data_IF_773649763407
#
_entry.id   IF_773649763407
#
_cell.length_a   1.000
_cell.length_b   1.000
_cell.length_c   1.000
_cell.angle_alpha   90.00
_cell.angle_beta   90.00
_cell.angle_gamma   90.00
#
_symmetry.space_group_name_H-M   'P 1'
#
loop_
_entity.id
_entity.type
_entity.pdbx_description
1 polymer ?
#
# COMPACT_ATOMS: atom_id res chain seq x y z
N UNK A 1 -8.01 -12.20 -23.07
CA UNK A 1 -7.44 -12.22 -21.67
C UNK A 1 -7.02 -10.77 -21.27
N UNK A 2 -7.32 -10.84 -20.07
CA UNK A 2 -7.39 -9.11 -19.78
C UNK A 2 -5.98 -8.69 -19.38
N UNK A 3 -5.82 -7.32 -20.03
CA UNK A 3 -4.51 -6.87 -19.50
C UNK A 3 -4.57 -5.45 -18.63
N UNK A 4 -5.84 -5.56 -17.90
CA UNK A 4 -6.05 -5.03 -16.65
C UNK A 4 -5.37 -4.65 -15.14
N UNK A 5 -4.60 -5.99 -15.23
CA UNK A 5 -3.95 -5.95 -14.04
C UNK A 5 -2.76 -5.26 -13.38
N UNK A 6 -2.30 -4.41 -14.42
CA UNK A 6 -1.06 -4.13 -14.11
C UNK A 6 -1.33 -2.31 -13.88
N UNK A 7 -2.26 -1.81 -14.05
CA UNK A 7 -2.41 -0.43 -14.54
C UNK A 7 -2.09 0.74 -13.20
N UNK A 8 -2.03 0.15 -11.68
CA UNK A 8 -1.87 1.26 -10.46
C UNK A 8 -0.13 1.63 -10.09
N UNK A 9 0.35 0.49 -9.96
CA UNK A 9 1.56 0.39 -10.13
C UNK A 9 2.90 0.94 -10.60
N UNK A 10 2.31 0.91 -12.26
CA UNK A 10 3.17 1.68 -13.05
C UNK A 10 2.72 3.46 -13.25
N UNK A 11 1.68 3.68 -12.79
CA UNK A 11 1.30 5.07 -12.98
C UNK A 11 1.61 6.05 -11.89
N UNK A 12 1.50 5.21 -10.41
CA UNK A 12 2.55 5.98 -9.87
C UNK A 12 3.72 6.04 -8.91
N UNK A 13 4.43 4.94 -9.95
CA UNK A 13 6.21 4.18 -9.05
C UNK A 13 6.12 4.01 -8.13
N UNK A 14 4.89 4.04 -7.20
CA UNK A 14 5.40 3.33 -5.44
C UNK A 14 4.95 1.92 -5.73
N UNK A 15 5.31 1.35 -4.49
CA UNK A 15 5.00 -0.12 -4.44
C UNK A 15 4.63 -0.19 -3.31
N UNK A 16 3.30 -0.71 -2.71
CA UNK A 16 2.71 -0.81 -1.52
C UNK A 16 1.95 -2.24 -0.96
N UNK A 17 2.30 -2.22 0.16
CA UNK A 17 1.71 -3.67 0.57
C UNK A 17 0.46 -3.34 2.02
N UNK A 18 -0.44 -4.03 1.56
CA UNK A 18 -1.61 -3.61 2.68
C UNK A 18 -1.25 -4.60 3.95
N UNK A 19 -1.31 -4.06 4.90
CA UNK A 19 -1.15 -4.25 6.58
C UNK A 19 -2.49 -4.53 7.54
N UNK A 20 -2.70 -5.50 8.16
CA UNK A 20 -4.04 -5.46 9.04
C UNK A 20 -3.59 -6.25 10.02
N UNK A 21 -4.43 -6.12 11.04
CA UNK A 21 -4.57 -6.97 12.39
C UNK A 21 -5.64 -8.20 11.81
N UNK A 22 -6.20 -8.04 11.16
CA UNK A 22 -7.06 -8.87 11.32
C UNK A 22 -6.80 -10.51 9.97
N UNK A 23 -5.38 -10.16 9.65
CA UNK A 23 -4.35 -10.95 8.53
C UNK A 23 -4.98 -10.49 6.98
N UNK A 24 -3.48 -11.12 6.39
CA UNK A 24 -4.23 -10.93 5.26
C UNK A 24 -5.34 -11.19 3.80
N UNK A 25 -5.75 -12.01 4.44
CA UNK A 25 -7.03 -12.95 3.63
C UNK A 25 -8.09 -11.34 3.62
N UNK A 26 -7.95 -10.97 5.65
CA UNK A 26 -9.19 -10.00 5.48
C UNK A 26 -8.60 -8.75 4.89
N UNK A 27 -7.34 -8.56 5.20
CA UNK A 27 -6.75 -6.67 4.30
C UNK A 27 -7.51 -7.25 2.74
N UNK A 28 -7.05 -8.11 1.94
CA UNK A 28 -7.30 -8.78 0.84
C UNK A 28 -8.97 -8.40 0.61
N UNK A 29 -9.68 -8.91 1.18
CA UNK A 29 -10.82 -8.62 1.24
C UNK A 29 -11.97 -7.38 1.55
N UNK A 30 -11.14 -6.69 2.31
CA UNK A 30 -11.52 -5.50 2.46
C UNK A 30 -10.93 -4.52 1.19
N UNK A 31 -9.99 -4.89 0.86
CA UNK A 31 -9.30 -3.78 -0.07
C UNK A 31 -10.17 -4.40 -1.66
N UNK A 32 -10.24 -5.38 -2.19
CA UNK A 32 -11.58 -6.27 -3.14
C UNK A 32 -12.78 -5.04 -3.15
N UNK A 33 -13.55 -5.61 -1.91
CA UNK A 33 -14.71 -4.23 -1.66
C UNK A 33 -14.35 -3.40 -1.65
N UNK A 34 -13.49 -2.55 -1.81
CA UNK A 34 -13.40 -1.12 -1.48
C UNK A 34 -13.00 -0.22 -3.62
N UNK A 35 -13.01 -1.41 -4.19
CA UNK A 35 -12.00 -1.56 -5.75
C UNK A 35 -10.68 -0.93 -5.53
N UNK A 36 -10.03 -1.09 -4.67
CA UNK A 36 -8.18 -0.79 -4.40
C UNK A 36 -7.55 -1.87 -4.22
N UNK A 37 -7.76 -3.09 -4.33
CA UNK A 37 -6.95 -4.06 -3.91
C UNK A 37 -5.88 -3.93 -5.44
N UNK A 38 -5.79 -3.81 -6.50
CA UNK A 38 -5.01 -3.20 -7.53
C UNK A 38 -3.45 -2.52 -7.40
N UNK A 39 -3.87 -1.97 -6.30
CA UNK A 39 -2.83 -0.76 -5.55
C UNK A 39 -1.64 -1.46 -4.45
N UNK A 40 -2.28 -2.68 -4.36
CA UNK A 40 -1.46 -3.37 -3.30
C UNK A 40 -0.45 -4.57 -3.95
N UNK A 41 1.12 -4.48 -3.98
CA UNK A 41 1.87 -5.95 -4.47
C UNK A 41 1.06 -7.44 -3.33
N UNK A 42 1.19 -6.54 -2.68
CA UNK A 42 0.83 -8.22 -1.24
C UNK A 42 -0.19 -7.33 -0.03
N UNK A 43 -0.62 -8.07 0.53
CA UNK A 43 -1.50 -8.11 1.63
C UNK A 43 -0.64 -9.03 2.99
N UNK A 44 -0.74 -8.50 4.02
CA UNK A 44 -0.03 -9.30 4.96
C UNK A 44 -0.17 -9.15 6.48
N UNK A 45 -0.19 -9.48 7.84
CA UNK A 45 -0.83 -9.68 8.74
C UNK A 45 0.35 -8.89 9.09
N UNK A 46 -0.10 -7.88 10.09
CA UNK A 46 0.50 -6.86 10.73
C UNK A 46 1.56 -7.51 11.89
N UNK A 47 2.84 -7.40 11.45
CA UNK A 47 3.65 -8.35 12.27
C UNK A 47 3.32 -7.70 13.95
N UNK A 48 4.58 -8.49 15.34
CA UNK A 48 4.14 -8.22 16.53
C UNK A 48 5.56 -8.09 16.94
N UNK A 49 6.98 -8.14 16.05
CA UNK A 49 8.13 -7.98 15.82
C UNK A 49 8.50 -7.44 14.54
N UNK A 50 9.13 -6.30 14.46
CA UNK A 50 9.73 -5.97 12.92
C UNK A 50 11.70 -5.88 13.56
N UNK A 51 12.33 -6.51 12.98
CA UNK A 51 13.68 -6.67 12.92
C UNK A 51 14.47 -5.71 11.98
N UNK A 52 15.07 -4.30 12.53
CA UNK A 52 15.69 -3.85 10.69
C UNK A 52 17.00 -2.88 11.38
N UNK A 53 18.13 -2.40 10.77
CA UNK A 53 18.73 -1.89 11.43
C UNK A 53 18.31 -0.48 11.46
N UNK A 54 17.50 0.07 10.52
CA UNK A 54 16.76 1.69 10.62
C UNK A 54 15.23 1.16 10.95
N UNK A 55 14.63 2.00 11.94
CA UNK A 55 12.83 2.40 11.91
C UNK A 55 12.51 2.54 10.70
N UNK A 56 11.47 2.04 10.20
CA UNK A 56 10.51 2.57 8.68
C UNK A 56 10.70 3.62 8.57
N UNK A 57 10.73 4.98 9.22
CA UNK A 57 10.74 6.47 9.08
C UNK A 57 12.25 7.06 8.58
N UNK A 58 13.12 5.90 8.64
CA UNK A 58 14.25 6.13 8.35
C UNK A 58 14.99 5.69 7.08
N UNK A 59 13.87 4.59 6.36
CA UNK A 59 14.25 4.07 5.34
C UNK A 59 14.25 5.00 3.79
N UNK A 60 15.17 4.47 3.61
CA UNK A 60 14.89 5.76 1.56
C UNK A 60 13.50 5.59 0.98
N UNK A 61 13.08 6.94 0.72
CA UNK A 61 11.72 6.46 -0.18
C UNK A 61 10.62 6.61 0.37
N UNK A 62 10.92 5.73 1.78
CA UNK A 62 9.38 5.75 2.37
C UNK A 62 9.28 6.76 3.28
N UNK A 63 7.77 7.17 3.17
CA UNK A 63 7.23 7.82 4.26
C UNK A 63 5.53 7.03 5.18
N UNK A 64 6.09 7.50 6.24
CA UNK A 64 5.55 6.71 7.33
C UNK A 64 4.52 8.29 7.90
N UNK A 65 3.05 7.59 7.69
CA UNK A 65 1.87 8.66 7.80
C UNK A 65 0.66 7.58 8.61
N UNK A 66 0.04 8.84 9.49
CA UNK A 66 -1.45 8.45 9.72
C UNK A 66 -2.41 8.84 8.73
N UNK A 67 -3.19 8.41 8.65
CA UNK A 67 -4.32 8.24 7.35
C UNK A 67 -4.77 9.71 7.05
N UNK A 68 -5.10 10.53 8.65
CA UNK A 68 -5.46 12.11 8.38
C UNK A 68 -4.32 12.90 8.43
N UNK A 69 -2.99 12.36 8.14
CA UNK A 69 -1.62 13.27 7.62
C UNK A 69 -1.83 13.24 5.93
N UNK A 70 -2.31 12.19 5.14
CA UNK A 70 -2.72 11.83 3.93
C UNK A 70 -3.37 12.39 3.22
N UNK A 71 -3.19 13.97 2.52
CA UNK A 71 -3.89 14.74 1.99
C UNK A 71 -4.87 13.75 0.57
N UNK A 72 -6.19 13.58 0.65
CA UNK A 72 -6.74 13.49 -0.71
C UNK A 72 -5.83 14.39 -2.09
N UNK A 73 -5.27 14.04 -3.04
CA UNK A 73 -4.71 14.52 -4.16
C UNK A 73 -5.00 14.03 -5.15
N UNK A 74 -6.01 15.46 -6.11
CA UNK A 74 -6.73 14.80 -7.40
C UNK A 74 -5.43 14.77 -8.14
N UNK A 75 -4.10 15.25 -7.84
CA UNK A 75 -3.42 15.39 -8.75
C UNK A 75 -1.48 14.29 -8.63
N UNK A 76 -1.85 12.56 -9.24
CA UNK A 76 -0.93 12.37 -9.91
C UNK A 76 -1.27 12.37 -11.67
N UNK A 77 -1.48 13.61 -12.43
CA UNK A 77 -1.18 13.81 -13.43
C UNK A 77 -0.42 14.92 -13.94
N UNK A 78 0.61 15.18 -13.45
CA UNK A 78 1.84 15.95 -13.92
C UNK A 78 3.02 15.60 -13.51
N UNK A 79 3.72 14.85 -13.67
CA UNK A 79 5.06 15.20 -13.62
C UNK A 79 5.86 14.69 -14.78
#
# INVERSE_FOLDING_TARGET
MSAFASSAQKKLGVVAYCWSSGGAEYARGVAERLGIASLFVAFLPKPNLMIDDQPPSAWPDVRVLHPNEAMSTDAIAAA
#
